data_IF_109911049957
#
_entry.id   IF_109911049957
#
_cell.length_a   1.000
_cell.length_b   1.000
_cell.length_c   1.000
_cell.angle_alpha   90.00
_cell.angle_beta   90.00
_cell.angle_gamma   90.00
#
_symmetry.space_group_name_H-M   'P 1'
#
loop_
_entity.id
_entity.type
_entity.pdbx_description
1 polymer ?
#
# COMPACT_ATOMS: atom_id res chain seq x y z
N UNK A 1 -16.12 3.57 5.01
CA UNK A 1 -16.05 5.09 5.36
C UNK A 1 -15.11 5.43 6.48
N UNK A 2 -14.34 5.73 6.13
CA UNK A 2 -13.22 6.40 7.37
C UNK A 2 -13.87 7.34 7.45
N UNK A 3 -13.86 7.93 9.39
CA UNK A 3 -14.51 8.87 9.65
C UNK A 3 -13.08 10.00 9.28
N UNK A 4 -13.58 10.83 8.97
CA UNK A 4 -12.76 12.48 8.73
C UNK A 4 -12.77 13.11 10.44
N UNK A 5 -11.49 13.10 10.96
CA UNK A 5 -11.00 13.57 12.09
C UNK A 5 -11.12 15.00 11.85
N UNK A 6 -11.92 15.70 12.77
CA UNK A 6 -11.23 17.08 12.11
C UNK A 6 -9.96 17.77 13.01
N UNK A 7 -9.05 17.81 11.76
CA UNK A 7 -7.66 17.99 11.70
C UNK A 7 -6.41 17.71 10.77
N UNK A 8 -7.21 16.66 9.84
CA UNK A 8 -6.35 15.41 9.23
C UNK A 8 -6.55 16.48 7.89
N UNK A 9 -5.68 16.24 7.17
CA UNK A 9 -5.15 16.50 5.63
C UNK A 9 -6.28 15.28 5.19
N UNK A 10 -7.12 15.77 3.80
CA UNK A 10 -7.97 14.51 2.90
C UNK A 10 -6.75 13.38 2.45
N UNK A 11 -7.28 11.98 2.82
CA UNK A 11 -6.81 11.16 2.58
C UNK A 11 -7.56 10.23 1.85
N UNK A 12 -7.02 9.75 0.32
CA UNK A 12 -7.32 8.71 -0.36
C UNK A 12 -6.78 7.56 -0.04
N UNK A 13 -7.98 6.41 -0.47
CA UNK A 13 -7.55 5.02 -0.07
C UNK A 13 -7.36 4.25 -1.46
N UNK A 14 -5.91 4.26 -2.30
CA UNK A 14 -5.90 3.33 -3.53
C UNK A 14 -6.03 1.47 -3.12
N UNK A 15 -6.85 1.38 -4.39
CA UNK A 15 -6.27 -0.20 -4.27
C UNK A 15 -5.60 -0.78 -5.04
N UNK A 16 -4.86 -1.81 -4.56
CA UNK A 16 -3.68 -2.58 -5.62
C UNK A 16 -4.20 -3.86 -5.56
N UNK A 17 -4.13 -4.73 -6.86
CA UNK A 17 -3.93 -6.29 -7.04
C UNK A 17 -3.00 -6.61 -6.79
N UNK A 18 -2.60 -7.92 -5.07
CA UNK A 18 -1.06 -7.45 -4.65
C UNK A 18 -1.44 -9.54 -4.42
N UNK A 19 -0.23 -9.86 -5.42
CA UNK A 19 -0.22 -11.36 -4.81
C UNK A 19 0.54 -12.10 -4.02
N UNK A 20 0.45 -13.46 -3.56
CA UNK A 20 0.82 -13.99 -2.61
C UNK A 20 1.96 -13.46 -2.07
N UNK A 21 3.23 -13.79 -2.90
CA UNK A 21 4.77 -13.27 -2.48
C UNK A 21 4.88 -12.13 -2.50
N UNK A 22 4.01 -10.88 -3.24
CA UNK A 22 4.21 -9.30 -2.43
C UNK A 22 3.43 -9.05 -1.44
N UNK A 23 2.39 -9.93 -0.70
CA UNK A 23 1.86 -9.54 0.16
C UNK A 23 2.72 -10.29 1.74
N UNK A 24 3.74 -11.07 1.31
CA UNK A 24 4.15 -11.81 2.01
C UNK A 24 5.80 -10.61 2.85
N UNK A 25 6.19 -9.83 1.58
CA UNK A 25 6.70 -8.76 1.87
C UNK A 25 5.74 -7.78 2.41
N UNK A 26 5.34 -7.09 2.15
CA UNK A 26 4.35 -5.85 2.86
C UNK A 26 4.15 -6.48 3.78
N UNK A 27 3.56 -7.86 4.61
CA UNK A 27 3.95 -8.55 6.19
C UNK A 27 5.34 -8.05 6.66
N UNK A 28 6.56 -8.10 6.20
CA UNK A 28 7.91 -7.90 6.65
C UNK A 28 8.28 -6.66 6.89
N UNK A 29 7.57 -6.14 5.99
CA UNK A 29 7.57 -3.74 6.36
C UNK A 29 6.07 -3.79 7.45
N UNK A 30 5.92 -4.92 8.43
CA UNK A 30 4.65 -4.35 9.38
C UNK A 30 3.65 -3.73 8.54
N UNK A 31 2.94 -3.71 7.58
CA UNK A 31 2.10 -3.07 7.05
C UNK A 31 2.07 -1.74 6.78
N UNK A 32 3.63 -1.03 6.48
CA UNK A 32 3.33 -0.09 6.88
C UNK A 32 4.08 0.88 5.47
N UNK A 33 4.57 0.05 4.56
CA UNK A 33 5.02 -0.13 3.19
C UNK A 33 5.19 -0.93 2.51
N UNK A 34 5.10 -0.14 0.62
CA UNK A 34 5.09 -1.20 -0.15
C UNK A 34 6.29 -1.46 -0.31
N UNK A 35 6.51 -3.49 -0.80
CA UNK A 35 8.64 -3.03 -1.39
C UNK A 35 8.75 -3.26 -2.54
N UNK A 36 9.66 -2.53 -2.85
CA UNK A 36 10.44 -2.65 -3.95
C UNK A 36 9.74 -4.00 -4.87
N UNK A 37 9.18 -3.12 -6.28
CA UNK A 37 8.71 -4.02 -7.16
C UNK A 37 9.31 -5.12 -7.24
N UNK A 38 8.63 -6.92 -7.29
CA UNK A 38 8.77 -7.75 -8.35
C UNK A 38 9.23 -6.99 -10.11
N UNK A 39 10.20 -7.37 -10.66
CA UNK A 39 10.53 -7.13 -12.09
C UNK A 39 9.67 -7.76 -13.12
N UNK A 40 8.65 -8.52 -12.36
CA UNK A 40 7.48 -8.84 -13.34
C UNK A 40 6.04 -8.04 -13.59
N UNK A 41 6.39 -6.88 -12.65
CA UNK A 41 5.27 -6.07 -13.17
C UNK A 41 5.36 -4.93 -13.78
N UNK A 42 4.32 -4.66 -14.69
CA UNK A 42 4.38 -3.27 -15.45
C UNK A 42 4.66 -1.77 -15.56
N UNK A 43 4.74 -1.44 -14.02
CA UNK A 43 5.22 0.22 -14.05
C UNK A 43 4.95 0.43 -12.85
N UNK A 44 6.04 1.17 -12.49
CA UNK A 44 5.91 2.84 -10.91
C UNK A 44 7.03 2.82 -10.23
N UNK A 45 8.27 2.47 -10.39
CA UNK A 45 9.69 2.43 -9.70
C UNK A 45 9.87 3.54 -9.43
N UNK A 46 9.50 4.71 -10.32
CA UNK A 46 10.48 6.38 -10.48
C UNK A 46 9.71 6.68 -8.81
N UNK A 47 8.68 6.61 -8.23
CA UNK A 47 8.03 7.09 -6.87
C UNK A 47 7.78 6.10 -6.03
N UNK A 48 8.61 4.97 -6.07
CA UNK A 48 8.00 4.17 -4.83
C UNK A 48 8.14 4.77 -3.40
N UNK A 49 9.79 5.49 -3.39
CA UNK A 49 10.25 5.86 -1.75
C UNK A 49 8.99 6.82 -1.28
N UNK A 50 8.31 7.79 -1.99
CA UNK A 50 7.88 9.17 -2.09
C UNK A 50 6.18 8.81 -1.82
N UNK A 51 6.04 7.88 -2.20
CA UNK A 51 4.87 6.97 -2.32
C UNK A 51 4.68 6.42 -1.12
N UNK A 52 5.53 5.98 -0.52
CA UNK A 52 5.33 5.21 1.08
C UNK A 52 5.72 6.39 2.14
N UNK A 53 6.28 7.33 1.81
CA UNK A 53 6.52 8.45 2.82
C UNK A 53 4.91 9.40 2.55
N UNK A 54 3.95 8.85 2.13
CA UNK A 54 2.66 9.42 1.49
C UNK A 54 1.60 8.31 2.89
N UNK A 55 2.30 7.37 2.89
CA UNK A 55 0.97 6.22 3.64
C UNK A 55 0.92 6.94 5.25
N UNK A 56 -0.10 6.84 5.59
CA UNK A 56 -0.75 7.08 6.98
C UNK A 56 -1.57 5.74 7.32
N UNK A 57 -0.85 5.30 8.47
CA UNK A 57 -1.52 4.31 9.01
C UNK A 57 -0.81 3.32 8.55
N UNK A 58 -1.71 1.86 8.55
CA UNK A 58 -1.25 0.59 7.70
C UNK A 58 -2.28 0.07 6.73
N UNK A 59 -1.08 -0.61 5.86
CA UNK A 59 -1.87 -1.31 4.79
C UNK A 59 -3.07 -1.90 5.20
N UNK A 60 -4.02 -2.29 4.74
CA UNK A 60 -4.82 -3.43 4.83
C UNK A 60 -5.89 -4.25 3.87
N UNK A 61 -5.37 -5.49 3.90
CA UNK A 61 -6.28 -6.40 2.98
C UNK A 61 -7.58 -6.32 3.63
N UNK A 62 -8.67 -5.70 2.01
CA UNK A 62 -10.09 -5.84 1.79
C UNK A 62 -10.58 -6.96 1.34
N UNK A 63 -9.87 -7.47 0.41
CA UNK A 63 -10.52 -8.76 -0.38
C UNK A 63 -9.25 -9.38 -0.65
N UNK A 64 -9.91 -10.91 -0.69
CA UNK A 64 -9.17 -12.09 -1.42
C UNK A 64 -10.13 -13.06 -2.17
N UNK A 65 -9.19 -13.77 -3.53
CA UNK A 65 -9.78 -13.91 -4.32
C UNK A 65 -9.66 -14.99 -4.40
N UNK A 66 -10.23 -16.09 -4.64
CA UNK A 66 -10.25 -17.72 -4.41
C UNK A 66 -10.04 -18.27 -5.98
#
# INVERSE_FOLDING_TARGET
>A
MVPMHPGQPPTTTPWRPTGPKELDLVRELDWHAWPPRLLEQPIFAEELDEFNARIVGRIELVHEFH
#
